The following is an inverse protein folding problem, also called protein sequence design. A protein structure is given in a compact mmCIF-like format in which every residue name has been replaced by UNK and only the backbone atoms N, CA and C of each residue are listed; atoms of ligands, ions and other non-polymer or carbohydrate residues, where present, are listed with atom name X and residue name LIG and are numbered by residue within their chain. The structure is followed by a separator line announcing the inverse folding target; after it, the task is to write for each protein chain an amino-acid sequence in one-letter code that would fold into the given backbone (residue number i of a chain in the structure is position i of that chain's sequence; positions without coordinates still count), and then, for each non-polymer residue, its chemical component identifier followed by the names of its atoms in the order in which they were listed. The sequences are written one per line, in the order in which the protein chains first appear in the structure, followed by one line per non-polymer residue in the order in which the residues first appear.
data_IF_230500894194
#
_entry.id   IF_230500894194
#
_cell.length_a   1.000
_cell.length_b   1.000
_cell.length_c   1.000
_cell.angle_alpha   90.00
_cell.angle_beta   90.00
_cell.angle_gamma   90.00
#
_symmetry.space_group_name_H-M   'P 1'
#
loop_
_entity.id
_entity.type
_entity.pdbx_description
1 polymer ?
#
# COMPACT_ATOMS: atom_id res chain seq x y z
N UNK A 1 3.92 14.76 -14.99
CA UNK A 1 4.19 13.28 -13.66
C UNK A 1 2.59 12.38 -13.70
N UNK A 2 2.31 11.19 -13.64
CA UNK A 2 1.66 10.53 -13.82
C UNK A 2 1.74 9.40 -12.48
N UNK A 3 0.62 9.18 -11.66
CA UNK A 3 0.68 8.06 -10.82
C UNK A 3 -0.61 7.16 -11.61
N UNK A 4 -0.15 5.70 -11.26
CA UNK A 4 -1.44 4.96 -11.32
C UNK A 4 -1.74 4.26 -9.65
N UNK A 5 -2.91 4.71 -9.86
CA UNK A 5 -3.64 4.36 -8.61
C UNK A 5 -4.26 2.66 -9.33
N UNK A 6 -3.73 2.00 -8.30
CA UNK A 6 -4.51 0.42 -8.69
C UNK A 6 -5.55 -0.13 -7.64
N UNK A 7 -6.82 -0.75 -8.03
CA UNK A 7 -7.46 -1.21 -7.60
C UNK A 7 -7.09 -2.41 -7.52
N UNK A 8 -6.90 -2.97 -5.86
CA UNK A 8 -6.44 -4.33 -5.70
C UNK A 8 -7.57 -4.96 -5.27
N UNK A 9 -9.21 -4.68 -5.88
CA UNK A 9 -10.01 -5.49 -5.72
C UNK A 9 -10.10 -6.73 -6.37
N UNK A 10 -10.80 -7.54 -5.88
CA UNK A 10 -11.58 -8.52 -7.42
C UNK A 10 -12.32 -7.69 -7.89
N UNK A 11 -12.66 -8.05 -9.36
CA UNK A 11 -13.83 -7.67 -10.15
C UNK A 11 -15.37 -7.72 -10.21
N UNK A 12 -15.47 -8.70 -9.07
CA UNK A 12 -16.78 -9.07 -8.71
C UNK A 12 -17.48 -7.99 -6.87
N UNK A 13 -16.17 -7.88 -6.28
CA UNK A 13 -16.19 -6.99 -5.57
C UNK A 13 -16.23 -5.47 -5.72
N UNK A 14 -16.24 -4.83 -7.24
CA UNK A 14 -16.38 -3.27 -7.37
C UNK A 14 -17.76 -3.04 -7.49
N UNK A 15 -18.50 -3.03 -6.34
CA UNK A 15 -20.07 -2.48 -5.88
C UNK A 15 -19.46 -0.65 -6.19
N UNK A 16 -20.60 -0.37 -6.28
CA UNK A 16 -20.59 1.16 -6.52
C UNK A 16 -20.08 1.91 -5.40
N UNK A 17 -20.69 1.31 -4.05
CA UNK A 17 -20.12 2.01 -2.73
C UNK A 17 -18.46 2.18 -2.69
N UNK A 18 -18.11 0.71 -2.58
CA UNK A 18 -16.45 0.45 -2.89
C UNK A 18 -15.85 1.18 -3.73
N UNK A 19 -16.13 1.62 -4.68
CA UNK A 19 -15.71 2.59 -6.46
C UNK A 19 -15.57 3.83 -5.79
N UNK A 20 -16.81 4.11 -4.49
CA UNK A 20 -16.70 5.78 -3.94
C UNK A 20 -15.62 5.99 -2.99
N UNK A 21 -15.20 4.64 -2.38
CA UNK A 21 -14.20 4.93 -1.85
C UNK A 21 -12.77 4.87 -2.07
N UNK A 22 -12.47 3.94 -3.25
CA UNK A 22 -11.65 3.97 -3.89
C UNK A 22 -11.21 5.81 -4.87
N UNK A 23 -12.30 5.85 -5.21
CA UNK A 23 -12.27 7.53 -5.63
C UNK A 23 -11.85 9.10 -4.64
N UNK A 24 -11.77 8.40 -3.40
CA UNK A 24 -11.85 9.18 -2.47
C UNK A 24 -10.38 8.98 -2.30
N UNK A 25 -9.45 8.02 -2.72
CA UNK A 25 -8.34 8.07 -1.87
C UNK A 25 -7.74 8.83 -3.62
N UNK A 26 -8.03 8.25 -4.29
CA UNK A 26 -7.37 8.83 -5.58
C UNK A 26 -7.72 10.46 -5.63
N UNK A 27 -8.56 11.32 -5.27
CA UNK A 27 -8.69 12.78 -5.01
C UNK A 27 -7.85 12.64 -3.98
N UNK A 28 -7.23 11.92 -2.81
CA UNK A 28 -6.52 12.65 -1.84
C UNK A 28 -5.34 12.31 -2.14
N UNK A 29 -4.86 11.60 -3.28
CA UNK A 29 -3.42 11.53 -3.96
C UNK A 29 -3.38 12.39 -4.34
N UNK A 30 -4.37 12.91 -5.21
CA UNK A 30 -4.64 14.21 -6.07
C UNK A 30 -4.25 14.96 -5.71
N UNK A 31 -4.96 15.68 -4.47
CA UNK A 31 -4.58 16.93 -3.85
C UNK A 31 -3.19 16.66 -3.10
N UNK A 32 -2.60 15.74 -2.84
CA UNK A 32 -1.27 15.65 -2.18
C UNK A 32 0.35 16.29 -3.72
N UNK A 33 -0.25 15.62 -4.73
CA UNK A 33 0.40 15.09 -5.86
C UNK A 33 0.60 16.31 -6.49
N UNK A 34 1.35 17.11 -7.51
CA UNK A 34 1.55 17.69 -8.86
C UNK A 34 1.86 16.75 -9.70
N UNK A 35 0.84 15.81 -10.29
CA UNK A 35 0.55 14.80 -10.41
C UNK A 35 -0.38 14.17 -10.96
N UNK A 36 -0.98 13.72 -12.50
CA UNK A 36 -2.21 13.62 -12.75
C UNK A 36 -2.45 12.22 -12.10
N UNK A 37 -3.48 11.41 -11.44
CA UNK A 37 -3.84 9.93 -11.32
C UNK A 37 -4.60 9.97 -11.89
N UNK A 38 -4.28 8.00 -11.97
CA UNK A 38 -5.17 7.46 -13.57
C UNK A 38 -5.01 6.33 -12.38
N UNK A 39 -6.73 5.86 -11.97
CA UNK A 39 -7.38 4.94 -11.56
C UNK A 39 -7.30 3.34 -12.37
N UNK A 40 -6.60 2.52 -12.30
CA UNK A 40 -6.68 0.97 -12.74
C UNK A 40 -7.22 -0.09 -12.18
N UNK A 41 -7.82 -0.98 -12.48
CA UNK A 41 -7.94 -2.34 -11.96
C UNK A 41 -6.57 -2.96 -12.18
N UNK A 42 -6.14 -3.68 -11.23
CA UNK A 42 -5.03 -4.78 -10.78
C UNK A 42 -4.49 -5.77 -12.40
N UNK A 43 -5.82 -6.09 -12.38
CA UNK A 43 -5.64 -7.26 -14.53
C UNK A 43 -5.18 -6.24 -15.33
N UNK A 44 -5.34 -4.52 -15.20
CA UNK A 44 -4.58 -3.54 -16.38
C UNK A 44 -3.58 -3.01 -16.20
N UNK A 45 -2.34 -3.31 -14.84
CA UNK A 45 -1.77 -2.07 -14.88
C UNK A 45 -0.43 -2.71 -15.27
N UNK A 46 -0.55 -3.62 -16.26
CA UNK A 46 0.59 -4.00 -17.74
C UNK A 46 0.57 -3.18 -18.83
N UNK A 47 -0.83 -2.93 -19.04
CA UNK A 47 -0.77 -1.67 -20.00
C UNK A 47 -1.02 -0.25 -19.82
N UNK A 48 -0.07 0.05 -18.65
CA UNK A 48 -0.20 1.15 -18.04
C UNK A 48 0.89 1.71 -17.66
N UNK A 49 1.51 3.36 -18.06
CA UNK A 49 2.50 4.02 -18.03
C UNK A 49 2.57 4.45 -17.58
N UNK A 50 3.56 4.47 -15.64
CA UNK A 50 2.84 5.90 -14.98
C UNK A 50 4.63 5.69 -13.90
N UNK A 51 5.17 7.17 -13.67
CA UNK A 51 6.38 7.64 -13.00
C UNK A 51 6.22 7.03 -11.37
N UNK A 52 5.06 6.83 -11.13
CA UNK A 52 4.93 5.95 -9.74
C UNK A 52 3.50 4.95 -9.65
N UNK A 53 3.67 3.87 -8.81
CA UNK A 53 2.47 3.09 -8.64
C UNK A 53 1.94 2.77 -7.36
N UNK A 54 0.48 3.30 -7.02
CA UNK A 54 0.21 2.70 -5.96
C UNK A 54 -0.81 2.00 -5.81
N UNK A 55 -1.18 0.45 -5.41
CA UNK A 55 -1.95 -0.28 -5.07
C UNK A 55 -2.69 -0.25 -3.71
N UNK A 56 -4.03 -0.25 -4.01
CA UNK A 56 -5.19 0.15 -3.07
C UNK A 56 -4.91 -1.27 -1.49
N UNK A 57 -5.97 -1.28 -0.69
CA UNK A 57 -6.80 -2.47 -0.16
C UNK A 57 -7.38 -2.96 -0.79
N UNK A 58 -7.80 -4.38 -0.10
CA UNK A 58 -9.04 -5.13 -0.84
C UNK A 58 -9.54 -5.25 0.58
N UNK A 59 -10.83 -5.16 0.24
CA UNK A 59 -12.06 -6.00 1.22
C UNK A 59 -12.53 -7.45 0.99
N UNK A 60 -11.73 -8.28 -0.17
CA UNK A 60 -12.34 -9.40 -0.82
C UNK A 60 -11.27 -10.39 0.05
N UNK A 61 -11.52 -11.65 0.21
CA UNK A 61 -10.38 -12.93 0.60
C UNK A 61 -9.03 -13.11 -1.20
N UNK A 62 -8.66 -13.20 -0.93
CA UNK A 62 -7.47 -13.72 -1.60
C UNK A 62 -8.27 -15.29 -2.70
N UNK A 63 -8.85 -15.53 -2.01
CA UNK A 63 -9.88 -16.98 -2.99
C UNK A 63 -10.79 -16.41 -4.05
N UNK A 64 -11.35 -15.01 -3.63
CA UNK A 64 -11.99 -14.47 -4.56
C UNK A 64 -11.28 -13.97 -6.13
N UNK A 65 -9.88 -13.81 -5.72
CA UNK A 65 -9.04 -13.34 -6.83
C UNK A 65 -8.55 -14.25 -8.04
N UNK A 66 -8.58 -13.97 -9.39
CA UNK A 66 -8.34 -14.77 -10.37
C UNK A 66 -6.79 -14.78 -9.96
N UNK A 67 -6.28 -16.54 -10.01
CA UNK A 67 -5.13 -16.81 -9.98
C UNK A 67 -4.00 -15.94 -11.58
N UNK A 68 -4.85 -15.97 -12.39
CA UNK A 68 -3.90 -15.35 -13.82
C UNK A 68 -3.46 -14.33 -13.91
N UNK A 69 -4.56 -13.72 -13.36
CA UNK A 69 -4.63 -11.72 -12.99
C UNK A 69 -3.66 -11.55 -12.27
N UNK A 70 -3.48 -12.57 -10.55
CA UNK A 70 -2.48 -12.44 -10.08
C UNK A 70 -1.17 -12.39 -10.71
N UNK A 71 -0.99 -13.35 -11.07
CA UNK A 71 0.46 -13.72 -11.59
C UNK A 71 0.87 -12.79 -12.32
N UNK A 72 0.06 -12.17 -13.76
CA UNK A 72 0.26 -11.13 -14.18
C UNK A 72 0.48 -9.56 -14.12
N UNK A 73 -0.17 -9.60 -12.61
CA UNK A 73 0.40 -8.46 -11.58
C UNK A 73 1.92 -8.28 -11.42
N UNK A 74 1.64 -9.76 -10.69
CA UNK A 74 2.92 -9.91 -9.76
C UNK A 74 4.61 -9.63 -11.13
N UNK A 75 3.87 -10.46 -12.26
CA UNK A 75 5.64 -9.93 -13.76
C UNK A 75 4.95 -8.60 -14.41
N UNK A 76 3.87 -7.91 -14.03
CA UNK A 76 4.27 -6.62 -14.25
C UNK A 76 4.61 -5.48 -13.02
N UNK A 77 4.76 -6.44 -11.68
CA UNK A 77 5.54 -5.45 -10.90
C UNK A 77 6.71 -5.99 -10.60
N UNK A 78 7.10 -7.24 -10.81
CA UNK A 78 8.90 -7.38 -11.02
C UNK A 78 9.21 -6.92 -12.42
N UNK A 79 8.82 -6.45 -13.32
CA UNK A 79 9.39 -6.20 -14.58
C UNK A 79 9.43 -4.22 -14.41
N UNK A 80 9.13 -3.54 -13.44
CA UNK A 80 8.87 -2.61 -13.65
C UNK A 80 9.93 -1.38 -12.49
N UNK A 81 10.36 -0.65 -12.69
CA UNK A 81 11.44 0.33 -12.37
C UNK A 81 10.90 1.26 -11.51
N UNK A 82 9.81 2.10 -11.82
CA UNK A 82 9.37 3.09 -10.92
C UNK A 82 9.05 2.68 -9.81
N UNK A 83 8.83 3.98 -8.56
CA UNK A 83 8.37 3.42 -7.51
C UNK A 83 7.18 3.25 -7.03
N UNK A 84 6.88 2.21 -5.94
CA UNK A 84 5.85 1.38 -6.21
C UNK A 84 5.29 1.58 -4.50
N UNK A 85 3.81 2.13 -3.78
CA UNK A 85 3.53 1.93 -2.56
C UNK A 85 2.56 1.06 -2.92
N UNK A 86 2.70 0.02 -1.58
CA UNK A 86 1.64 -1.44 -1.40
C UNK A 86 0.70 -0.62 -0.01
N UNK A 87 -0.48 -0.38 0.00
CA UNK A 87 -1.61 0.13 1.10
C UNK A 87 -2.62 -1.32 1.66
N UNK A 88 -2.25 -2.25 2.88
CA UNK A 88 -2.87 -3.15 2.98
C UNK A 88 -2.88 -4.03 1.83
N UNK A 89 -3.84 -4.75 1.77
CA UNK A 89 -3.45 -5.82 0.50
C UNK A 89 -2.15 -5.69 -0.56
N UNK A 90 -2.14 -4.07 -0.73
CA UNK A 90 -1.72 -3.83 -1.90
C UNK A 90 -0.27 -4.39 -1.16
N UNK A 91 0.32 -3.87 -0.10
CA UNK A 91 1.42 -4.52 1.10
C UNK A 91 1.69 -5.82 0.77
N UNK A 92 0.58 -6.74 0.56
CA UNK A 92 0.64 -7.79 0.70
C UNK A 92 0.60 -8.52 -0.79
N UNK A 93 0.16 -7.95 -1.36
CA UNK A 93 0.81 -7.86 -2.84
C UNK A 93 2.40 -7.96 -3.07
N UNK A 94 2.81 -7.03 -2.96
CA UNK A 94 4.36 -6.40 -3.11
C UNK A 94 5.23 -7.92 -2.36
N UNK A 95 4.73 -8.05 -1.21
CA UNK A 95 5.44 -8.86 -0.47
C UNK A 95 5.13 -10.53 -1.21
N UNK A 96 4.30 -11.05 -1.72
CA UNK A 96 4.01 -12.16 -2.99
C UNK A 96 4.93 -11.92 -3.65
N UNK A 97 4.88 -10.85 -4.63
CA UNK A 97 5.51 -10.52 -5.76
C UNK A 97 6.82 -10.90 -5.38
N UNK A 98 7.22 -10.56 -4.52
CA UNK A 98 8.52 -10.90 -3.66
C UNK A 98 8.97 -12.20 -3.74
N UNK A 99 8.22 -13.42 -3.64
CA UNK A 99 8.18 -14.60 -3.24
C UNK A 99 8.09 -14.97 -1.51
N UNK A 100 7.32 -13.97 -0.82
CA UNK A 100 6.91 -13.69 0.52
C UNK A 100 5.29 -14.71 0.36
N UNK A 101 4.72 -14.90 1.54
CA UNK A 101 3.76 -15.26 1.97
C UNK A 101 2.16 -14.69 2.98
N UNK A 102 1.44 -14.65 2.62
CA UNK A 102 -0.01 -13.93 3.41
C UNK A 102 -0.48 -14.68 3.59
N UNK A 103 -0.80 -14.93 5.19
CA UNK A 103 -1.42 -15.80 6.27
C UNK A 103 -2.63 -14.87 7.02
N UNK A 104 -3.56 -15.27 7.47
CA UNK A 104 -4.31 -14.69 8.34
C UNK A 104 -3.67 -14.37 9.70
N UNK A 105 -4.00 -13.17 10.23
CA UNK A 105 -3.35 -12.63 11.31
C UNK A 105 -3.65 -13.28 13.07
N UNK A 106 -2.98 -13.41 13.32
CA UNK A 106 -3.46 -14.50 14.86
C UNK A 106 -4.04 -13.21 15.64
N UNK A 107 -4.12 -12.12 15.07
CA UNK A 107 -4.52 -10.93 15.92
C UNK A 107 -4.93 -9.39 14.82
N UNK A 108 -6.57 -10.02 14.31
CA UNK A 108 -7.06 -9.31 13.55
C UNK A 108 -6.91 -7.62 13.84
N UNK A 109 -6.59 -6.72 13.04
CA UNK A 109 -7.10 -5.33 13.50
C UNK A 109 -8.32 -5.06 13.24
N UNK A 110 -9.36 -4.97 13.72
CA UNK A 110 -10.25 -4.10 13.33
C UNK A 110 -10.65 -2.28 13.24
N UNK A 111 -11.30 -1.77 12.32
CA UNK A 111 -11.45 -0.65 11.87
C UNK A 111 -10.83 0.37 13.25
N UNK A 112 -10.13 1.34 12.89
CA UNK A 112 -9.91 2.39 14.08
C UNK A 112 -8.36 2.54 13.92
N UNK A 113 -7.95 4.00 14.50
CA UNK A 113 -6.73 4.26 14.71
C UNK A 113 -6.04 3.80 16.09
N UNK A 114 -4.73 2.67 15.38
CA UNK A 114 -3.94 2.40 16.43
C UNK A 114 -2.52 3.07 16.59
N UNK A 115 -1.92 2.20 17.32
CA UNK A 115 -0.62 2.97 17.77
C UNK A 115 0.63 2.20 17.01
N UNK A 116 1.26 2.42 16.36
CA UNK A 116 2.41 1.20 15.59
C UNK A 116 4.01 2.27 16.05
N UNK A 117 4.88 1.20 15.72
CA UNK A 117 6.14 1.64 16.59
C UNK A 117 6.60 1.13 15.46
N UNK A 118 7.57 2.75 14.58
CA UNK A 118 8.78 2.88 13.57
C UNK A 118 10.08 2.16 13.91
N UNK A 119 10.48 1.47 13.41
CA UNK A 119 12.07 0.71 13.29
C UNK A 119 12.31 1.58 12.22
N UNK A 120 12.23 1.93 11.33
CA UNK A 120 13.30 2.79 9.95
C UNK A 120 12.58 3.59 10.01
N UNK A 121 13.33 5.14 10.18
CA UNK A 121 12.27 6.09 9.61
C UNK A 121 13.82 7.20 8.89
N UNK A 122 14.28 6.27 7.46
CA UNK A 122 15.09 7.03 7.13
C UNK A 122 14.69 7.28 5.50
N UNK A 123 13.61 6.67 4.99
CA UNK A 123 12.82 6.63 3.88
C UNK A 123 11.11 6.83 4.09
N UNK A 124 10.27 5.55 3.52
CA UNK A 124 8.51 6.47 3.86
C UNK A 124 8.41 6.54 5.29
N UNK A 125 9.12 6.41 6.49
CA UNK A 125 8.60 6.89 7.44
C UNK A 125 9.49 8.24 8.41
N UNK A 126 9.87 8.84 7.39
CA UNK A 126 11.16 10.33 7.73
C UNK A 126 10.03 11.03 8.75
N UNK A 127 10.47 11.56 9.50
CA UNK A 127 10.04 12.65 10.32
C UNK A 127 8.50 12.27 10.97
N UNK A 128 8.45 11.30 11.18
CA UNK A 128 7.54 10.39 12.25
C UNK A 128 7.83 10.21 13.11
N UNK A 129 7.42 10.46 14.34
CA UNK A 129 7.52 9.90 16.11
C UNK A 129 7.56 8.66 15.74
N UNK A 130 8.28 8.10 16.60
CA UNK A 130 9.06 6.80 17.19
C UNK A 130 7.69 5.58 16.90
N UNK A 131 6.69 6.34 17.57
CA UNK A 131 5.23 5.68 18.01
C UNK A 131 4.25 6.43 17.50
N UNK A 132 3.30 6.39 16.56
CA UNK A 132 2.74 7.11 15.71
C UNK A 132 1.34 6.59 15.76
N UNK A 133 0.40 6.94 15.55
CA UNK A 133 -1.20 6.33 15.39
C UNK A 133 -1.98 6.76 13.86
N UNK A 134 -2.18 5.30 13.09
CA UNK A 134 -2.38 5.06 12.09
C UNK A 134 -3.78 4.37 11.87
N UNK A 135 -4.61 4.74 11.02
CA UNK A 135 -5.87 3.65 10.59
C UNK A 135 -5.63 2.34 10.29
N UNK A 136 -6.10 1.00 10.76
CA UNK A 136 -6.04 -0.41 10.77
C UNK A 136 -7.13 -1.00 10.40
N UNK A 137 -7.79 -1.73 9.22
CA UNK A 137 -8.79 -2.48 9.43
C UNK A 137 -7.86 -3.92 8.25
N UNK A 138 -7.56 -4.88 8.86
CA UNK A 138 -7.41 -6.28 8.09
C UNK A 138 -7.39 -7.29 8.99
N UNK A 139 -7.30 -8.52 8.19
CA UNK A 139 -7.60 -9.83 8.85
C UNK A 139 -6.24 -10.94 7.91
N UNK A 140 -5.51 -10.25 7.38
CA UNK A 140 -4.33 -11.11 6.52
C UNK A 140 -3.37 -10.61 7.20
N UNK A 141 -2.15 -10.55 7.44
CA UNK A 141 -0.74 -10.13 7.70
C UNK A 141 0.60 -11.42 6.39
N UNK A 142 1.12 -10.37 6.79
CA UNK A 142 2.48 -10.59 5.70
C UNK A 142 3.53 -11.17 7.26
N UNK A 143 3.36 -12.40 6.91
CA UNK A 143 4.21 -13.76 7.63
C UNK A 143 5.02 -15.09 7.05
N UNK A 144 6.13 -15.42 6.37
CA UNK A 144 7.42 -14.55 7.09
C UNK A 144 7.49 -13.11 6.47
N UNK A 145 8.25 -12.56 7.14
CA UNK A 145 8.60 -11.73 5.77
C UNK A 145 9.63 -11.99 4.72
N UNK A 146 9.42 -11.86 3.64
CA UNK A 146 9.97 -12.02 2.27
C UNK A 146 11.64 -11.99 2.12
N UNK A 147 12.82 -12.72 2.24
CA UNK A 147 13.84 -12.15 1.50
C UNK A 147 14.02 -10.93 0.65
N UNK A 148 14.92 -10.02 1.49
CA UNK A 148 15.61 -8.78 0.16
C UNK A 148 14.21 -8.03 0.65
N UNK A 149 13.18 -8.05 1.96
CA UNK A 149 12.73 -7.15 2.57
C UNK A 149 13.56 -6.85 4.23
N UNK A 150 12.89 -5.47 4.05
CA UNK A 150 12.78 -5.22 5.82
C UNK A 150 11.80 -4.64 6.28
N UNK A 151 11.70 -4.82 7.89
CA UNK A 151 10.26 -4.34 8.08
C UNK A 151 10.81 -3.18 8.69
N UNK A 152 9.74 -1.78 8.36
CA UNK A 152 9.46 -0.65 9.01
C UNK A 152 9.14 -0.34 9.66
N UNK A 153 7.92 -0.74 10.26
CA UNK A 153 7.03 -0.60 11.73
C UNK A 153 6.54 -1.82 12.15
N UNK A 154 6.31 -2.32 13.46
CA UNK A 154 5.34 -3.26 14.27
C UNK A 154 4.66 -2.71 14.83
N UNK A 155 3.51 -3.65 15.33
CA UNK A 155 2.84 -3.55 16.62
C UNK A 155 2.55 -4.66 17.18
N UNK A 156 1.99 -4.28 18.20
CA UNK A 156 1.52 -5.56 19.34
C UNK A 156 0.50 -6.47 18.50
N UNK A 157 -0.35 -5.97 17.28
CA UNK A 157 -1.34 -6.87 16.58
C UNK A 157 0.06 -7.79 15.38
N UNK A 158 0.82 -6.67 14.69
CA UNK A 158 1.11 -7.32 13.37
C UNK A 158 2.61 -7.25 13.27
N UNK A 159 3.61 -8.33 13.03
CA UNK A 159 5.14 -7.58 13.04
C UNK A 159 5.73 -7.39 11.99
N UNK A 160 4.55 -6.76 11.02
CA UNK A 160 5.27 -6.11 9.43
C UNK A 160 4.16 -5.19 9.60
N UNK A 161 4.21 -3.60 10.13
CA UNK A 161 2.85 -2.61 9.57
C UNK A 161 3.39 -2.16 8.47
N UNK A 162 4.75 -2.06 8.30
CA UNK A 162 5.24 -1.28 7.14
C UNK A 162 6.20 -2.41 6.83
N UNK A 163 6.60 -2.66 5.53
CA UNK A 163 8.17 -2.82 4.70
C UNK A 163 8.60 -1.57 3.41
N UNK A 164 9.74 -2.58 3.41
CA UNK A 164 10.78 -2.09 1.99
C UNK A 164 11.25 -2.91 1.66
N UNK A 165 11.67 -3.16 0.09
CA UNK A 165 12.00 -4.00 -0.18
C UNK A 165 13.82 -3.01 -0.28
N UNK A 166 15.10 -3.84 -0.41
CA UNK A 166 16.26 -3.56 -0.26
C UNK A 166 17.03 -3.39 -1.89
N UNK A 167 16.42 -4.08 -2.63
CA UNK A 167 16.97 -3.98 -4.23
C UNK A 167 16.52 -2.92 -5.53
N UNK A 168 14.86 -2.94 -4.81
CA UNK A 168 13.76 -1.99 -5.64
C UNK A 168 12.95 -1.26 -4.92
N UNK A 169 12.26 -0.30 -5.46
CA UNK A 169 11.75 1.21 -4.76
C UNK A 169 10.10 0.86 -4.89
N UNK A 170 10.33 -0.16 -3.86
CA UNK A 170 9.12 -0.75 -2.88
C UNK A 170 8.70 -0.44 -2.06
N UNK A 171 7.61 -0.06 -1.02
CA UNK A 171 7.13 0.33 0.15
C UNK A 171 5.70 -0.18 -0.03
N UNK A 172 5.39 -0.96 1.51
CA UNK A 172 4.32 -0.88 2.04
C UNK A 172 3.92 -0.95 3.11
N UNK A 173 2.37 -0.63 3.26
CA UNK A 173 1.74 -0.53 4.63
C UNK A 173 0.90 -1.39 4.94
N UNK A 174 0.52 -2.27 5.85
CA UNK A 174 -0.15 -3.10 6.43
C UNK A 174 -1.80 -2.00 6.73
N UNK A 175 -1.14 -0.74 7.17
CA UNK A 175 -2.00 -0.14 7.81
C UNK A 175 -2.51 0.98 6.46
N UNK A 176 -3.87 2.21 6.68
CA UNK A 176 -4.60 3.07 5.59
C UNK A 176 -3.51 4.50 5.76
N UNK A 177 -2.78 4.80 5.22
CA UNK A 177 -2.12 6.24 5.60
C UNK A 177 -3.09 6.81 5.08
N UNK A 178 -3.95 6.75 3.71
CA UNK A 178 -4.84 7.30 2.72
C UNK A 178 -5.97 8.11 4.16
N UNK A 179 -6.30 7.25 5.45
CA UNK A 179 -6.87 7.46 6.55
C UNK A 179 -6.71 8.33 7.33
N UNK A 180 -5.92 9.60 6.80
CA UNK A 180 -5.35 10.61 7.92
C UNK A 180 -6.75 11.26 8.07
N UNK A 181 -6.42 12.25 9.79
CA UNK A 181 -7.02 12.69 9.73
C UNK A 181 -6.63 14.35 10.59
N UNK A 182 -7.22 15.69 10.67
CA UNK A 182 -5.97 16.61 12.52
C UNK A 182 -5.34 15.64 13.26
N UNK A 183 -6.69 14.97 13.86
CA UNK A 183 -6.30 14.40 14.84
C UNK A 183 -4.87 12.78 14.75
N UNK A 184 -4.71 12.24 13.99
CA UNK A 184 -4.04 11.83 13.89
C UNK A 184 -3.37 11.75 11.87
N UNK A 185 -2.55 12.64 11.80
CA UNK A 185 -1.93 13.31 10.71
C UNK A 185 -1.19 12.38 9.74
N UNK A 186 -0.50 11.41 10.76
CA UNK A 186 1.14 10.85 10.42
C UNK A 186 0.95 10.16 8.95
N UNK A 187 -0.44 9.77 8.64
CA UNK A 187 -0.42 8.95 7.45
C UNK A 187 -0.25 9.82 5.81
N UNK A 188 -0.42 10.94 6.17
CA UNK A 188 -0.63 11.99 5.29
C UNK A 188 1.22 11.95 5.29
N UNK A 189 1.80 12.71 5.99
CA UNK A 189 3.41 12.34 5.81
C UNK A 189 4.18 11.42 5.58
N UNK A 190 3.16 10.31 5.38
CA UNK A 190 4.06 8.43 4.74
C UNK A 190 3.31 8.81 3.17
N UNK A 191 2.16 9.53 2.56
CA UNK A 191 1.99 9.40 1.55
C UNK A 191 3.05 10.49 0.87
N UNK A 192 3.33 11.87 1.72
CA UNK A 192 4.24 12.81 0.64
C UNK A 192 5.37 12.54 1.32
N UNK A 193 5.93 11.73 1.67
CA UNK A 193 7.46 11.08 1.82
C UNK A 193 7.26 9.77 0.20
N UNK A 194 6.60 8.88 0.38
CA UNK A 194 6.22 8.10 -0.66
C UNK A 194 6.14 8.97 -2.62
N UNK A 195 5.87 10.19 -2.04
CA UNK A 195 5.36 11.55 -3.66
C UNK A 195 7.11 11.75 -3.71
N UNK A 196 7.36 11.88 -2.45
CA UNK A 196 8.79 13.06 -2.21
C UNK A 196 10.17 11.66 -3.03
N UNK A 197 10.07 10.34 -2.31
CA UNK A 197 10.67 9.34 -3.13
C UNK A 197 10.44 8.81 -4.44
N UNK A 198 10.00 9.01 -4.86
CA UNK A 198 8.91 8.84 -5.83
C UNK A 198 9.61 10.05 -6.72
N UNK A 199 9.96 11.13 -6.82
CA UNK A 199 10.10 12.71 -7.27
C UNK A 199 9.17 13.48 -7.60
N UNK A 200 8.10 12.83 -7.10
CA UNK A 200 6.50 13.59 -7.60
C UNK A 200 6.75 14.88 -6.87
N UNK A 201 6.63 16.25 -6.86
CA UNK A 201 6.23 17.41 -6.48
C UNK A 201 5.14 16.95 -5.46
N UNK A 202 5.43 17.86 -4.57
CA UNK A 202 3.89 18.23 -3.76
C UNK A 202 3.21 19.36 -4.54
N UNK A 203 1.87 19.69 -3.59
CA UNK A 203 1.03 20.85 -3.99
C UNK A 203 1.54 21.70 -3.05
#
# INVERSE_FOLDING_TARGET
MRIAFVISEHAGGLLPERMGQYHAVERRLAHLARAEVTTVHYSELGAVGADATVLSGSADPWSAHDPTALDDLFGSLRARNEPVLGICAGMQLLARAGGGEVRTASRPAGPGFVNVDALDRSDLLAGLERRVSVWEHHTDEVLPLPMGFRALATSEHCAVEALAADDRRWWGTQFHPEEWNGDHPAGRLILENFLRLAGIPLR
#
